data_IF_846678852965
#
_entry.id   IF_846678852965
#
_cell.length_a   1.000
_cell.length_b   1.000
_cell.length_c   1.000
_cell.angle_alpha   90.00
_cell.angle_beta   90.00
_cell.angle_gamma   90.00
#
_symmetry.space_group_name_H-M   'P 1'
#
loop_
_entity.id
_entity.type
_entity.pdbx_description
1 polymer ?
#
# COMPACT_ATOMS: atom_id res chain seq x y z
N UNK A 1 33.03 -34.31 6.00
CA UNK A 1 32.61 -33.12 6.86
C UNK A 1 30.94 -33.54 6.40
N UNK A 2 30.41 -34.09 7.09
CA UNK A 2 28.50 -34.56 7.04
C UNK A 2 27.72 -33.19 7.13
N UNK A 3 27.52 -32.71 6.16
CA UNK A 3 26.52 -31.54 6.16
C UNK A 3 25.12 -32.43 6.66
N UNK A 4 24.72 -32.44 8.07
CA UNK A 4 23.34 -32.98 8.08
C UNK A 4 22.49 -32.39 7.10
N UNK A 5 21.74 -33.23 6.84
CA UNK A 5 20.19 -32.75 5.95
C UNK A 5 19.50 -31.79 6.56
N UNK A 6 18.96 -31.93 8.31
CA UNK A 6 18.30 -31.79 9.14
C UNK A 6 18.31 -30.62 9.57
N UNK A 7 19.76 -30.02 9.65
CA UNK A 7 20.30 -28.61 9.88
C UNK A 7 20.41 -27.88 8.79
N UNK A 8 20.27 -28.38 7.25
CA UNK A 8 19.70 -27.03 6.13
C UNK A 8 18.04 -26.81 6.20
N UNK A 9 17.09 -27.52 6.45
CA UNK A 9 15.53 -27.75 6.98
C UNK A 9 15.85 -26.58 7.48
N UNK A 10 16.13 -26.79 9.05
CA UNK A 10 15.71 -25.59 10.09
C UNK A 10 16.41 -24.45 9.66
N UNK A 11 17.32 -24.20 9.29
CA UNK A 11 17.65 -23.16 8.78
C UNK A 11 17.08 -22.19 7.66
N UNK A 12 16.38 -22.85 6.41
CA UNK A 12 15.24 -22.64 5.73
C UNK A 12 14.09 -22.26 6.32
N UNK A 13 13.52 -23.18 7.43
CA UNK A 13 12.23 -22.38 7.77
C UNK A 13 12.21 -21.50 9.02
N UNK A 14 13.13 -20.98 9.13
CA UNK A 14 13.86 -19.94 10.06
C UNK A 14 13.92 -19.08 9.10
N UNK A 15 14.38 -18.72 8.24
CA UNK A 15 14.66 -17.97 7.11
C UNK A 15 13.45 -17.70 6.45
N UNK A 16 12.44 -18.55 6.41
CA UNK A 16 11.04 -18.67 5.75
C UNK A 16 10.15 -17.89 7.09
N UNK A 17 10.17 -18.24 8.38
CA UNK A 17 9.45 -17.75 9.22
C UNK A 17 9.43 -16.38 9.10
N UNK A 18 10.99 -15.60 8.84
CA UNK A 18 11.77 -14.41 9.12
C UNK A 18 11.32 -13.76 8.05
N UNK A 19 10.95 -13.81 7.11
CA UNK A 19 11.11 -13.51 5.93
C UNK A 19 9.35 -13.31 5.21
N UNK A 20 8.75 -13.97 6.04
CA UNK A 20 7.14 -13.86 6.22
C UNK A 20 6.55 -13.10 7.59
N UNK A 21 7.18 -13.12 8.75
CA UNK A 21 6.80 -12.50 9.74
C UNK A 21 6.84 -10.81 10.15
N UNK A 22 5.51 -10.39 9.89
CA UNK A 22 5.26 -8.67 9.37
C UNK A 22 6.42 -8.06 10.54
N UNK A 23 6.24 -8.35 11.98
CA UNK A 23 7.66 -8.14 12.56
C UNK A 23 9.53 -7.81 12.26
N UNK A 24 9.95 -8.21 11.34
CA UNK A 24 11.09 -8.36 10.97
C UNK A 24 11.02 -7.48 9.67
N UNK A 25 9.95 -6.58 9.14
CA UNK A 25 9.90 -5.79 8.58
C UNK A 25 10.49 -4.35 9.01
N UNK A 26 11.29 -3.68 8.38
CA UNK A 26 11.86 -2.60 8.64
C UNK A 26 11.41 -1.46 7.92
N UNK A 27 10.85 -1.45 7.02
CA UNK A 27 10.79 -0.15 5.87
C UNK A 27 9.29 -0.48 5.50
N UNK A 28 8.22 0.49 5.63
CA UNK A 28 7.48 1.05 4.87
C UNK A 28 7.23 1.78 3.95
N UNK A 29 6.84 1.09 2.62
CA UNK A 29 7.40 1.74 1.37
C UNK A 29 5.53 2.82 1.15
N UNK A 30 5.30 4.01 1.41
CA UNK A 30 4.40 4.59 1.11
C UNK A 30 4.14 4.93 -0.24
N UNK A 31 2.91 4.84 -1.24
CA UNK A 31 3.06 5.56 -2.50
C UNK A 31 1.53 6.05 -2.85
N UNK A 32 1.04 7.02 -3.38
CA UNK A 32 -0.30 6.77 -3.94
C UNK A 32 -0.81 5.66 -5.45
N UNK A 33 0.23 5.32 -5.85
CA UNK A 33 0.74 4.47 -7.33
C UNK A 33 1.35 3.42 -6.72
N UNK A 34 1.16 1.84 -7.17
CA UNK A 34 2.40 0.98 -7.62
C UNK A 34 1.70 0.47 -8.60
N UNK A 35 2.60 0.09 -9.52
CA UNK A 35 2.51 -0.51 -10.71
C UNK A 35 2.97 -2.15 -10.16
N UNK A 36 2.23 -3.10 -10.09
CA UNK A 36 2.47 -4.64 -9.93
C UNK A 36 2.49 -5.59 -10.43
N UNK A 37 1.27 -5.42 -11.72
CA UNK A 37 0.52 -5.88 -12.71
C UNK A 37 -0.10 -5.26 -13.36
N UNK A 38 0.16 -5.47 -14.91
CA UNK A 38 -0.57 -4.88 -15.62
C UNK A 38 -2.20 -4.37 -16.07
N UNK A 39 -2.68 -5.63 -14.92
CA UNK A 39 -3.74 -6.43 -14.85
C UNK A 39 -4.27 -5.70 -13.01
N UNK A 40 -3.07 -5.03 -12.76
CA UNK A 40 -4.04 -4.41 -11.28
C UNK A 40 -3.77 -2.59 -11.92
N UNK A 41 -4.97 -2.19 -12.19
CA UNK A 41 -4.86 -0.78 -12.99
C UNK A 41 -4.83 0.37 -11.61
N UNK A 42 -3.93 0.25 -10.69
CA UNK A 42 -4.60 1.45 -9.80
C UNK A 42 -2.92 1.99 -9.97
N UNK A 43 -2.36 2.54 -11.08
CA UNK A 43 -1.22 3.50 -11.38
C UNK A 43 -1.55 3.91 -12.53
N UNK A 44 -0.88 5.11 -13.06
CA UNK A 44 -0.83 6.21 -13.81
C UNK A 44 0.06 6.24 -14.90
N UNK A 45 1.23 6.43 -14.17
CA UNK A 45 2.69 6.89 -15.14
C UNK A 45 3.95 5.89 -14.59
N UNK A 46 4.87 6.64 -14.51
CA UNK A 46 6.30 6.57 -14.15
C UNK A 46 6.36 6.16 -12.90
N UNK A 47 6.11 7.16 -11.54
CA UNK A 47 6.08 7.23 -10.75
C UNK A 47 5.51 6.07 -10.07
N UNK A 48 4.33 5.76 -10.27
CA UNK A 48 4.21 4.26 -9.60
C UNK A 48 4.35 2.82 -10.46
N UNK A 49 5.23 3.16 -11.70
CA UNK A 49 6.33 1.67 -12.04
C UNK A 49 7.55 2.12 -11.32
N UNK A 50 7.84 3.01 -11.07
CA UNK A 50 9.27 3.27 -10.40
C UNK A 50 8.99 2.42 -8.59
N UNK A 51 8.10 3.03 -8.41
CA UNK A 51 7.64 1.76 -6.89
C UNK A 51 7.50 0.87 -7.25
N UNK A 52 6.88 0.10 -8.10
CA UNK A 52 6.99 -1.39 -8.44
C UNK A 52 8.22 -1.86 -8.69
N UNK A 53 8.93 -1.45 -9.18
CA UNK A 53 10.28 -1.82 -9.52
C UNK A 53 10.94 -1.72 -8.28
N UNK A 54 10.94 -0.65 -7.89
CA UNK A 54 11.36 -0.60 -6.57
C UNK A 54 11.37 -1.69 -5.63
N UNK A 55 10.17 -2.04 -5.19
CA UNK A 55 9.79 -3.41 -4.12
C UNK A 55 9.94 -4.56 -5.04
N UNK A 56 9.99 -4.53 -6.31
CA UNK A 56 10.65 -6.06 -6.90
C UNK A 56 12.29 -6.45 -6.87
N UNK A 57 12.83 -4.92 -6.90
CA UNK A 57 14.22 -5.23 -6.65
C UNK A 57 14.32 -5.27 -5.00
N UNK A 58 13.45 -4.73 -4.27
CA UNK A 58 13.59 -5.04 -2.77
C UNK A 58 13.39 -6.73 -2.56
N UNK A 59 12.22 -7.61 -3.39
CA UNK A 59 12.24 -8.62 -2.83
C UNK A 59 13.17 -9.64 -3.80
N UNK A 60 13.54 -9.14 -4.90
CA UNK A 60 15.23 -9.45 -5.72
C UNK A 60 16.53 -9.76 -4.17
N UNK A 61 16.53 -8.37 -3.69
CA UNK A 61 17.86 -8.93 -2.80
C UNK A 61 17.25 -8.65 -1.41
N UNK A 62 16.22 -8.78 -0.94
CA UNK A 62 15.67 -9.85 0.17
C UNK A 62 15.56 -8.45 1.06
N UNK A 63 15.10 -7.39 0.93
CA UNK A 63 15.26 -6.45 1.94
C UNK A 63 13.91 -6.23 2.30
N UNK A 64 13.78 -5.85 3.75
CA UNK A 64 12.55 -6.23 4.68
C UNK A 64 11.78 -4.94 4.67
N UNK A 65 10.98 -4.88 3.23
CA UNK A 65 10.20 -3.74 3.09
C UNK A 65 8.50 -4.28 2.76
N UNK A 66 7.82 -3.59 3.14
CA UNK A 66 6.19 -3.31 2.93
C UNK A 66 6.19 -2.56 2.09
N UNK A 67 5.10 -2.66 1.05
CA UNK A 67 4.48 -1.44 0.37
C UNK A 67 3.11 -1.40 0.84
N UNK A 68 2.37 0.09 0.77
CA UNK A 68 1.26 0.46 1.05
C UNK A 68 1.06 1.48 -0.13
N UNK A 69 -0.82 0.87 -0.93
CA UNK A 69 -1.10 2.08 -1.63
C UNK A 69 -2.47 2.25 -1.62
N UNK A 70 -3.07 2.79 -2.32
CA UNK A 70 -5.00 2.92 -2.29
C UNK A 70 -5.16 1.97 -3.54
N UNK A 71 -6.41 1.45 -3.35
CA UNK A 71 -6.97 0.79 -4.77
C UNK A 71 -7.63 1.74 -5.08
N UNK A 72 -7.62 1.18 -6.35
CA UNK A 72 -8.47 2.11 -7.12
C UNK A 72 -9.73 1.62 -8.59
N UNK A 73 -10.70 1.52 -7.84
CA UNK A 73 -11.74 0.61 -8.25
C UNK A 73 -12.04 0.40 -10.09
N UNK A 74 -12.10 2.01 -10.14
CA UNK A 74 -11.71 2.35 -11.52
C UNK A 74 -11.14 3.12 -12.54
N UNK A 75 -9.40 2.59 -11.58
CA UNK A 75 -7.95 3.08 -12.33
C UNK A 75 -8.30 4.67 -12.53
N UNK A 76 -6.86 5.01 -13.39
CA UNK A 76 -6.20 6.70 -13.60
C UNK A 76 -7.82 6.98 -14.38
N UNK A 77 -7.77 5.83 -16.18
CA UNK A 77 -8.71 5.98 -16.67
C UNK A 77 -8.32 4.87 -18.35
N UNK A 78 -9.42 4.13 -18.38
CA UNK A 78 -9.10 4.05 -19.96
C UNK A 78 -8.79 4.91 -21.56
N UNK A 79 -8.19 5.10 -22.07
CA UNK A 79 -7.90 6.04 -23.07
C UNK A 79 -8.85 5.58 -24.35
N UNK A 80 -9.92 6.48 -25.03
CA UNK A 80 -10.23 6.06 -25.87
C UNK A 80 -10.27 7.16 -27.08
N UNK A 81 -9.66 6.94 -28.27
CA UNK A 81 -9.77 7.86 -29.24
C UNK A 81 -11.28 8.01 -29.89
N UNK A 82 -11.71 8.97 -30.65
CA UNK A 82 -12.38 8.88 -30.99
C UNK A 82 -12.20 8.94 -32.87
N UNK A 83 -12.89 8.84 -33.77
CA UNK A 83 -12.73 8.68 -35.10
C UNK A 83 -12.31 10.30 -35.96
N UNK A 84 -12.57 10.74 -35.10
CA UNK A 84 -12.36 12.86 -34.92
C UNK A 84 -11.19 13.01 -34.67
N UNK A 85 -10.28 11.96 -33.90
CA UNK A 85 -9.22 12.45 -32.76
C UNK A 85 -8.89 12.95 -31.55
N UNK A 86 -10.38 13.09 -31.22
CA UNK A 86 -10.61 13.86 -29.44
C UNK A 86 -10.67 12.01 -28.98
N UNK A 87 -10.19 12.55 -27.63
CA UNK A 87 -9.84 11.97 -26.24
C UNK A 87 -10.87 12.01 -25.52
N UNK A 88 -11.26 10.69 -25.49
CA UNK A 88 -12.54 10.61 -24.38
C UNK A 88 -12.15 9.60 -23.34
N UNK A 89 -12.29 9.72 -22.03
CA UNK A 89 -11.54 9.14 -20.73
C UNK A 89 -12.53 8.16 -19.91
N UNK A 90 -12.53 6.68 -20.14
CA UNK A 90 -13.59 5.81 -19.57
C UNK A 90 -12.78 5.59 -18.26
N UNK A 91 -13.58 5.25 -17.63
CA UNK A 91 -13.48 4.16 -16.35
C UNK A 91 -12.44 2.95 -16.64
N UNK A 92 -11.76 2.44 -15.72
CA UNK A 92 -11.19 1.01 -16.19
C UNK A 92 -12.06 -0.32 -15.47
N UNK A 93 -12.15 -0.93 -16.12
CA UNK A 93 -13.45 -2.27 -15.37
C UNK A 93 -12.22 -3.25 -15.03
N UNK A 94 -12.20 -4.28 -13.59
CA UNK A 94 -11.28 -5.11 -13.47
C UNK A 94 -11.97 -5.53 -12.02
N UNK A 95 -12.06 -6.76 -11.98
CA UNK A 95 -12.00 -7.22 -10.52
C UNK A 95 -11.00 -7.28 -9.27
N UNK A 96 -10.77 -6.99 -7.85
CA UNK A 96 -9.64 -7.03 -7.29
C UNK A 96 -9.51 -8.36 -6.61
N UNK A 97 -10.47 -9.19 -6.66
CA UNK A 97 -10.71 -10.33 -6.29
C UNK A 97 -10.03 -11.58 -7.06
N UNK A 98 -10.02 -11.20 -8.64
CA UNK A 98 -9.35 -12.10 -9.72
C UNK A 98 -7.62 -11.87 -9.38
N UNK A 99 -7.27 -10.97 -8.84
CA UNK A 99 -5.75 -10.85 -8.86
C UNK A 99 -5.33 -10.63 -7.00
N UNK A 100 -5.84 -9.77 -6.23
CA UNK A 100 -5.54 -9.85 -4.86
C UNK A 100 -6.07 -10.68 -3.92
N UNK A 101 -5.88 -10.58 -2.69
CA UNK A 101 -6.60 -11.44 -1.09
C UNK A 101 -7.08 -10.26 -0.96
N UNK A 102 -8.02 -10.30 -0.32
CA UNK A 102 -9.18 -10.04 0.70
C UNK A 102 -8.28 -10.23 2.12
N UNK A 103 -7.93 -9.32 3.04
CA UNK A 103 -7.57 -9.69 3.94
C UNK A 103 -8.63 -9.81 5.30
N UNK A 104 -8.85 -9.61 6.48
CA UNK A 104 -10.44 -9.80 7.87
C UNK A 104 -9.72 -8.64 8.42
N UNK A 105 -8.25 -8.12 7.94
CA UNK A 105 -8.49 -6.66 8.82
C UNK A 105 -8.99 -5.66 8.08
N UNK A 106 -9.76 -4.81 9.27
CA UNK A 106 -10.08 -3.80 9.09
C UNK A 106 -10.01 -2.48 10.08
N UNK A 107 -9.89 -1.38 9.45
CA UNK A 107 -9.29 -0.12 10.75
C UNK A 107 -10.11 1.20 10.21
N UNK A 108 -10.49 2.15 10.89
CA UNK A 108 -11.18 3.66 10.46
C UNK A 108 -10.36 4.52 11.09
N UNK A 109 -10.73 5.24 9.92
CA UNK A 109 -10.03 6.65 10.35
C UNK A 109 -11.55 7.45 10.66
N UNK A 110 -11.81 8.68 11.14
CA UNK A 110 -12.65 10.03 10.82
C UNK A 110 -12.28 10.84 10.10
N UNK A 111 -13.25 10.94 9.22
CA UNK A 111 -13.33 12.37 7.90
C UNK A 111 -14.95 13.02 8.18
N UNK A 112 -14.68 14.21 8.29
CA UNK A 112 -15.44 15.07 8.38
C UNK A 112 -16.82 14.59 9.22
N UNK A 113 -16.51 14.11 10.43
CA UNK A 113 -16.92 13.49 11.67
C UNK A 113 -18.04 12.17 11.21
N UNK A 114 -17.24 12.19 10.21
CA UNK A 114 -17.90 10.18 9.32
C UNK A 114 -17.10 9.16 9.81
N UNK A 115 -17.06 8.35 10.45
CA UNK A 115 -16.29 7.13 10.37
C UNK A 115 -16.03 6.55 9.06
N UNK A 116 -15.00 6.55 8.49
CA UNK A 116 -14.88 6.04 7.36
C UNK A 116 -13.59 4.45 7.57
N UNK A 117 -14.54 3.47 7.49
CA UNK A 117 -13.80 2.09 7.42
C UNK A 117 -12.87 2.06 6.53
N UNK A 118 -11.57 1.26 6.40
CA UNK A 118 -10.37 0.73 5.31
C UNK A 118 -10.38 -0.93 5.40
N UNK A 119 -10.20 -1.55 4.33
CA UNK A 119 -10.10 -2.92 4.74
C UNK A 119 -9.25 -3.00 3.11
N UNK A 120 -8.13 -4.11 3.71
CA UNK A 120 -6.78 -4.57 2.86
C UNK A 120 -6.76 -5.13 1.86
N UNK A 121 -6.59 -5.11 0.49
CA UNK A 121 -6.18 -6.34 -0.58
C UNK A 121 -4.70 -6.31 -0.27
N UNK A 122 -4.40 -7.90 -0.75
CA UNK A 122 -2.73 -8.19 -0.66
C UNK A 122 -2.50 -8.60 -1.68
N UNK A 123 -1.20 -8.12 -2.50
CA UNK A 123 -0.57 -8.67 -3.67
C UNK A 123 0.88 -9.11 -2.64
N UNK A 124 1.48 -10.21 -3.17
CA UNK A 124 2.86 -10.68 -2.73
C UNK A 124 3.70 -10.34 -3.76
N UNK A 125 4.81 -9.90 -4.00
CA UNK A 125 5.91 -9.56 -5.01
C UNK A 125 6.85 -10.98 -4.47
N UNK A 126 6.96 -11.56 -5.09
CA UNK A 126 8.20 -12.64 -5.57
C UNK A 126 9.46 -12.23 -5.72
N UNK A 127 10.73 -12.53 -5.48
CA UNK A 127 12.07 -12.15 -5.54
C UNK A 127 12.31 -13.58 -6.55
N UNK A 128 13.68 -13.39 -7.37
CA UNK A 128 14.53 -14.54 -7.71
C UNK A 128 15.11 -15.39 -6.88
N UNK A 129 14.85 -15.14 -5.37
CA UNK A 129 15.65 -15.74 -4.10
C UNK A 129 14.09 -16.75 -3.20
N UNK A 130 12.84 -16.19 -4.03
CA UNK A 130 11.77 -16.65 -3.46
C UNK A 130 11.62 -15.42 -2.11
N UNK A 131 12.09 -14.56 -1.39
CA UNK A 131 11.84 -13.89 -0.97
C UNK A 131 10.52 -12.71 -1.22
N UNK A 132 9.80 -12.85 -0.33
CA UNK A 132 8.12 -11.95 -0.78
C UNK A 132 8.29 -10.81 -0.49
N UNK A 133 7.76 -9.91 -0.77
CA UNK A 133 7.30 -8.64 -0.18
C UNK A 133 5.39 -8.13 -0.40
N UNK A 134 5.37 -8.15 0.78
CA UNK A 134 3.81 -7.79 0.71
C UNK A 134 3.19 -6.32 0.10
N UNK A 135 2.37 -6.07 -0.98
CA UNK A 135 1.92 -4.83 -1.32
C UNK A 135 0.23 -4.94 -0.72
N UNK A 136 0.01 -3.72 0.19
CA UNK A 136 -1.42 -3.14 0.48
C UNK A 136 -1.77 -2.65 -0.26
N UNK A 137 -3.01 -2.77 -0.83
CA UNK A 137 -4.31 -1.77 -1.39
C UNK A 137 -5.24 -1.66 -0.23
N UNK A 138 -5.46 -0.30 0.11
CA UNK A 138 -6.14 0.09 1.37
C UNK A 138 -7.58 0.25 -0.02
N UNK A 139 -8.72 0.17 0.50
CA UNK A 139 -10.00 0.15 -0.20
C UNK A 139 -10.95 0.42 0.83
N UNK A 140 -11.67 1.51 0.19
CA UNK A 140 -12.89 2.01 0.80
C UNK A 140 -14.35 1.94 0.57
N UNK A 141 -14.54 0.94 -0.92
CA UNK A 141 -15.72 0.68 -2.08
C UNK A 141 -16.13 -0.51 -0.70
N UNK A 142 -16.52 -0.73 -0.52
CA UNK A 142 -17.55 -1.69 0.38
C UNK A 142 -19.05 -1.33 1.18
N UNK A 143 -19.89 -1.97 1.66
CA UNK A 143 -20.96 -1.83 2.32
C UNK A 143 -20.99 -1.18 3.45
N UNK A 144 -19.98 -0.77 4.27
CA UNK A 144 -20.30 -0.78 5.56
C UNK A 144 -19.64 0.79 5.50
N UNK A 145 -18.97 1.56 4.12
CA UNK A 145 -19.07 2.84 4.54
C UNK A 145 -20.38 3.63 3.71
N UNK A 146 -21.04 4.78 4.11
CA UNK A 146 -20.96 5.65 3.47
C UNK A 146 -21.18 5.84 1.80
N UNK A 147 -22.00 5.79 0.99
CA UNK A 147 -22.05 5.66 -0.60
C UNK A 147 -20.83 6.91 -0.86
N UNK A 148 -20.76 8.23 -0.44
CA UNK A 148 -19.76 8.81 -0.35
C UNK A 148 -18.43 8.75 -0.18
N UNK A 149 -18.16 8.02 0.64
CA UNK A 149 -16.83 7.73 1.16
C UNK A 149 -16.10 6.49 0.47
N UNK A 150 -17.27 5.70 -0.08
CA UNK A 150 -16.88 4.26 -1.03
C UNK A 150 -16.16 5.16 -2.21
N UNK A 151 -16.56 6.42 -2.83
CA UNK A 151 -15.76 7.08 -3.63
C UNK A 151 -14.06 7.38 -3.42
N UNK A 152 -13.82 7.39 -2.77
CA UNK A 152 -12.70 7.48 -2.14
C UNK A 152 -11.62 6.24 -2.92
N UNK A 153 -11.72 5.45 -3.21
CA UNK A 153 -10.84 4.02 -3.75
C UNK A 153 -11.29 4.32 -5.27
N UNK A 154 -12.18 5.14 -5.82
CA UNK A 154 -12.78 5.01 -7.68
C UNK A 154 -11.28 5.47 -8.53
N UNK A 155 -10.83 6.38 -8.20
CA UNK A 155 -10.39 6.45 -9.16
C UNK A 155 -9.27 7.54 -8.75
N UNK A 156 -7.93 7.16 -9.52
CA UNK A 156 -6.46 7.96 -8.78
C UNK A 156 -6.20 9.27 -9.55
N UNK A 157 -5.98 10.19 -8.94
CA UNK A 157 -5.73 11.41 -9.44
C UNK A 157 -6.89 12.24 -10.47
N UNK A 158 -7.81 12.11 -10.04
CA UNK A 158 -9.07 12.75 -10.32
C UNK A 158 -9.99 13.57 -8.94
N UNK A 159 -11.08 13.88 -9.51
CA UNK A 159 -11.81 15.13 -8.15
C UNK A 159 -11.23 16.33 -8.36
N UNK A 160 -11.52 16.81 -6.96
CA UNK A 160 -11.32 17.88 -6.43
C UNK A 160 -10.36 17.85 -5.12
N UNK A 161 -9.77 18.98 -4.85
CA UNK A 161 -8.40 19.18 -3.64
C UNK A 161 -9.24 18.84 -2.64
N UNK A 162 -9.99 18.70 -1.90
CA UNK A 162 -10.84 18.05 -0.73
C UNK A 162 -11.36 16.33 -1.01
N UNK A 163 -11.39 15.69 -2.63
CA UNK A 163 -11.41 14.03 -2.85
C UNK A 163 -9.64 13.86 -2.46
N UNK A 164 -8.74 14.37 -2.96
CA UNK A 164 -7.64 14.02 -2.90
C UNK A 164 -6.94 14.19 -1.30
N UNK A 165 -7.46 15.08 -0.83
CA UNK A 165 -7.02 15.17 0.70
C UNK A 165 -7.28 14.17 1.70
N UNK A 166 -8.43 13.49 0.95
CA UNK A 166 -9.71 12.55 1.91
C UNK A 166 -8.52 11.13 1.39
N UNK A 167 -8.24 10.89 0.62
CA UNK A 167 -7.72 9.90 -0.20
C UNK A 167 -5.79 9.80 0.32
N UNK A 168 -5.36 10.73 0.76
CA UNK A 168 -4.57 11.46 1.36
C UNK A 168 -4.22 11.45 2.87
N UNK A 169 -5.40 11.41 3.49
CA UNK A 169 -5.46 10.95 4.88
C UNK A 169 -6.24 9.34 4.93
N UNK A 170 -6.51 8.27 4.04
CA UNK A 170 -6.57 7.11 3.94
C UNK A 170 -5.27 6.17 3.89
N UNK A 171 -4.84 6.71 3.01
CA UNK A 171 -2.98 6.39 2.65
C UNK A 171 -2.68 6.11 3.91
N UNK A 172 -2.34 7.24 4.53
CA UNK A 172 -1.66 8.19 5.42
C UNK A 172 -1.81 7.71 6.78
N UNK A 173 -3.21 8.02 7.36
CA UNK A 173 -3.90 7.71 8.45
C UNK A 173 -4.14 5.94 8.48
N UNK A 174 -4.85 5.87 7.65
CA UNK A 174 -5.80 4.25 7.23
C UNK A 174 -4.48 3.60 6.96
N UNK A 175 -3.64 4.03 6.36
CA UNK A 175 -2.19 3.21 5.91
C UNK A 175 -1.16 2.75 7.00
N UNK A 176 -0.91 3.68 7.86
CA UNK A 176 -0.51 3.31 9.02
C UNK A 176 -1.18 2.75 10.45
N UNK A 177 -2.65 2.59 10.40
CA UNK A 177 -3.04 1.95 11.24
C UNK A 177 -3.62 0.59 10.43
N UNK A 178 -3.74 0.49 9.74
CA UNK A 178 -3.50 -1.05 9.17
C UNK A 178 -2.17 -1.78 9.25
N UNK A 179 -0.87 -1.00 9.20
CA UNK A 179 -0.16 -1.40 9.22
C UNK A 179 0.71 -1.90 10.42
N UNK A 180 -0.19 -1.36 11.76
CA UNK A 180 -0.49 -1.69 13.21
C UNK A 180 -1.07 -3.16 13.42
N UNK A 181 -2.10 -2.71 12.38
CA UNK A 181 -3.56 -4.09 13.28
C UNK A 181 -2.92 -5.79 12.01
N UNK A 182 -1.77 -5.11 11.16
CA UNK A 182 -1.27 -6.20 10.39
C UNK A 182 -0.04 -6.74 11.27
N UNK A 183 0.19 -6.05 12.39
CA UNK A 183 1.24 -6.24 13.00
C UNK A 183 3.16 -5.73 12.84
N UNK A 184 2.85 -4.96 11.81
CA UNK A 184 4.05 -4.34 11.75
C UNK A 184 4.45 -3.48 12.96
N UNK A 185 5.19 -4.12 13.75
CA UNK A 185 5.24 -2.99 14.87
C UNK A 185 6.74 -2.43 15.05
N UNK A 186 7.33 -3.09 14.18
CA UNK A 186 9.35 -2.71 13.99
C UNK A 186 10.18 -1.71 12.55
N UNK A 187 8.91 -1.10 12.38
CA UNK A 187 9.32 -0.16 11.34
C UNK A 187 9.76 0.84 12.09
N UNK A 188 11.38 1.44 10.94
CA UNK A 188 12.26 1.75 11.44
C UNK A 188 12.06 3.41 10.77
N UNK A 189 11.68 3.02 9.48
CA UNK A 189 11.72 4.00 8.62
C UNK A 189 10.55 3.98 7.36
N UNK A 190 9.98 4.67 7.56
CA UNK A 190 8.62 5.46 6.32
C UNK A 190 9.33 5.95 5.49
N UNK A 191 8.91 5.68 3.90
CA UNK A 191 9.69 5.98 3.09
C UNK A 191 8.32 6.57 2.34
N UNK A 192 8.51 8.09 2.11
CA UNK A 192 7.28 8.66 1.86
C UNK A 192 7.14 9.11 -0.06
N UNK A 193 6.60 8.72 -0.68
CA UNK A 193 6.75 8.70 -2.08
C UNK A 193 6.03 9.96 -2.79
N UNK A 194 6.75 11.12 -2.55
CA UNK A 194 6.09 12.92 -2.61
C UNK A 194 5.66 12.96 -1.46
N UNK A 195 4.52 14.34 -1.40
CA UNK A 195 3.94 14.87 -0.59
C UNK A 195 2.49 13.98 0.28
N UNK A 196 2.13 12.90 -0.84
CA UNK A 196 0.78 12.00 -0.65
C UNK A 196 0.74 11.54 0.27
N UNK A 197 1.83 10.84 0.99
CA UNK A 197 1.75 10.32 2.28
C UNK A 197 2.11 11.24 3.43
N UNK A 198 2.20 12.13 3.47
CA UNK A 198 2.59 13.01 4.77
C UNK A 198 1.96 12.75 5.84
N UNK A 199 0.80 12.62 5.88
CA UNK A 199 -0.59 12.32 7.12
C UNK A 199 0.02 11.23 7.74
N UNK A 200 1.03 10.64 7.65
CA UNK A 200 1.72 9.42 8.05
C UNK A 200 2.43 9.95 9.31
N UNK A 201 2.88 11.44 9.00
CA UNK A 201 3.88 12.05 9.78
C UNK A 201 2.98 12.63 11.04
N UNK A 202 1.86 12.83 11.17
CA UNK A 202 0.91 13.06 11.85
C UNK A 202 0.34 12.52 12.58
N UNK A 203 0.08 10.97 12.16
CA UNK A 203 -0.29 10.16 12.96
C UNK A 203 0.68 9.01 13.69
N UNK A 204 2.07 9.23 13.00
CA UNK A 204 3.30 8.51 13.98
C UNK A 204 2.96 9.75 14.73
N UNK A 205 3.22 10.44 15.15
CA UNK A 205 3.03 12.04 16.17
C UNK A 205 2.15 11.74 17.55
N UNK A 206 1.09 11.86 16.71
CA UNK A 206 -0.34 10.95 17.56
C UNK A 206 0.57 9.78 18.22
N UNK A 207 0.59 8.44 17.75
CA UNK A 207 1.20 7.59 18.30
C UNK A 207 2.43 7.90 19.36
N UNK A 208 2.75 8.83 19.49
CA UNK A 208 3.85 8.71 20.50
C UNK A 208 3.46 10.10 21.48
N UNK A 209 2.26 10.45 21.01
CA UNK A 209 1.48 11.47 22.56
C UNK A 209 1.58 12.87 21.69
N UNK A 210 2.55 12.88 20.86
CA UNK A 210 2.88 14.52 20.49
C UNK A 210 4.21 14.91 20.91
N UNK A 211 4.78 13.68 21.66
CA UNK A 211 6.30 14.52 22.21
C UNK A 211 7.64 15.15 21.52
N UNK A 212 7.85 14.25 20.48
CA UNK A 212 9.15 14.38 19.73
C UNK A 212 8.76 14.55 17.73
N UNK A 213 8.89 15.79 17.54
CA UNK A 213 8.80 16.10 16.31
C UNK A 213 10.13 15.46 15.68
N UNK A 214 11.05 15.38 16.15
CA UNK A 214 12.28 15.14 15.69
C UNK A 214 12.85 13.57 15.05
N UNK A 215 12.35 13.17 16.32
CA UNK A 215 12.32 11.37 15.88
C UNK A 215 11.07 10.89 14.73
N UNK A 216 9.93 11.82 14.25
CA UNK A 216 9.28 11.50 13.64
C UNK A 216 10.13 11.74 12.13
N UNK A 217 10.87 13.27 12.05
CA UNK A 217 11.89 13.48 11.43
C UNK A 217 12.65 12.10 10.82
N UNK A 218 13.44 11.78 11.48
CA UNK A 218 14.41 10.81 11.80
C UNK A 218 13.74 9.66 11.04
N UNK A 219 12.19 9.25 11.13
CA UNK A 219 11.94 7.87 10.86
C UNK A 219 11.13 8.16 9.53
N UNK A 220 11.09 9.87 8.65
CA UNK A 220 10.34 9.82 7.57
C UNK A 220 11.60 9.90 6.52
N UNK A 221 11.87 9.48 5.33
CA UNK A 221 12.02 9.71 4.03
C UNK A 221 11.78 10.10 3.06
#
# INVERSE_FOLDING_TARGET
MNQDPRRATLGKTLMDIWANDPYFRSIAYFSMEIGVDPKIPTYAGGLGILAGDLLKSAADLNIPIVGVTLLYRKGYFKQKIDKDGVQHELPETWYPEERLHLLPNEVSITIENRTVKIRAWEYTIIGATGYRVPVYFLDTDYEANHPEDRKLSWYLYRGDLRYRLCQELVLGVGGLRMLRDLRYNNIKTFHLNEGHAAFITLELLREQGYEDYNKIREKCV
#
